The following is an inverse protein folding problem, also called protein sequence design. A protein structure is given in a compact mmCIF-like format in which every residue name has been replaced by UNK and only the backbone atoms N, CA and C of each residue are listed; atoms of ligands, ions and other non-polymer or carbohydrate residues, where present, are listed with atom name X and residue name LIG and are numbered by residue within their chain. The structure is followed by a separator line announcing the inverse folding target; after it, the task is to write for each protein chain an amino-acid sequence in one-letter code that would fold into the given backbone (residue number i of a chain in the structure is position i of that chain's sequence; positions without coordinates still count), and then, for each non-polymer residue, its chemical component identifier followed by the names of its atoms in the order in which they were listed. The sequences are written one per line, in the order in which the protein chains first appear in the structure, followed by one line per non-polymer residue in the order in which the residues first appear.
data_IF_627774652610
#
_entry.id   IF_627774652610
#
_cell.length_a   1.000
_cell.length_b   1.000
_cell.length_c   1.000
_cell.angle_alpha   90.00
_cell.angle_beta   90.00
_cell.angle_gamma   90.00
#
_symmetry.space_group_name_H-M   'P 1'
#
loop_
_entity.id
_entity.type
_entity.pdbx_description
1 polymer ?
#
# COMPACT_ATOMS: atom_id res chain seq x y z
N UNK A 1 42.40 8.79 48.90
CA UNK A 1 41.23 9.59 47.96
C UNK A 1 40.63 8.34 47.23
N UNK A 2 39.64 7.62 47.09
CA UNK A 2 38.41 6.66 46.30
C UNK A 2 38.41 7.40 45.38
N UNK A 3 38.54 7.22 43.86
CA UNK A 3 38.14 7.37 43.23
C UNK A 3 36.73 6.60 43.00
N UNK A 4 35.35 7.19 43.06
CA UNK A 4 34.33 6.77 42.64
C UNK A 4 33.70 6.89 41.16
N UNK A 5 34.13 5.90 40.20
CA UNK A 5 33.92 5.65 39.11
C UNK A 5 32.17 5.71 38.74
N UNK A 6 31.47 6.78 38.93
CA UNK A 6 30.12 6.63 37.97
C UNK A 6 30.17 5.95 36.51
N UNK A 7 29.59 5.07 36.91
CA UNK A 7 29.88 4.67 35.18
C UNK A 7 27.99 4.75 34.76
N UNK A 8 27.97 6.14 34.24
CA UNK A 8 26.96 6.73 33.16
C UNK A 8 26.25 5.48 31.90
N UNK A 9 25.30 4.35 32.80
CA UNK A 9 25.10 3.37 31.68
C UNK A 9 23.36 4.85 31.61
N UNK A 10 24.27 5.29 29.77
CA UNK A 10 23.61 5.37 28.46
C UNK A 10 23.27 4.11 27.87
N UNK A 11 22.07 3.29 28.43
CA UNK A 11 21.37 2.60 28.20
C UNK A 11 20.55 3.60 26.56
N UNK A 12 20.96 3.18 25.83
CA UNK A 12 20.42 3.66 24.77
C UNK A 12 19.26 2.77 24.29
N UNK A 13 17.77 3.48 24.83
CA UNK A 13 16.82 3.80 25.02
C UNK A 13 16.25 3.49 23.41
N UNK A 14 17.14 2.84 22.45
CA UNK A 14 16.40 2.35 21.02
C UNK A 14 14.83 2.74 20.97
N UNK A 15 14.26 3.89 21.10
CA UNK A 15 12.83 3.99 21.13
C UNK A 15 12.27 3.35 20.35
N UNK A 16 11.73 2.39 20.94
CA UNK A 16 10.91 0.85 20.17
C UNK A 16 9.27 2.07 19.62
N UNK A 17 9.60 1.75 18.26
CA UNK A 17 8.37 2.35 17.15
C UNK A 17 7.48 1.43 17.60
N UNK A 18 6.52 1.99 18.04
CA UNK A 18 5.00 1.48 18.03
C UNK A 18 4.67 1.03 16.90
N UNK A 19 3.53 -0.19 16.73
CA UNK A 19 3.04 -0.75 16.00
C UNK A 19 1.60 -0.02 15.68
N UNK A 20 1.41 0.17 16.85
CA UNK A 20 -0.19 0.86 16.84
C UNK A 20 -0.47 2.38 17.99
N UNK A 21 -1.13 2.93 16.95
CA UNK A 21 -1.70 4.09 17.02
C UNK A 21 -3.23 3.96 17.95
N UNK A 22 -3.11 4.72 19.35
CA UNK A 22 -4.34 4.61 19.99
C UNK A 22 -4.71 6.14 20.17
N UNK A 23 -6.15 6.21 20.61
CA UNK A 23 -7.01 6.87 20.53
C UNK A 23 -6.31 8.04 21.77
N UNK A 24 -5.94 9.86 21.23
CA UNK A 24 -5.81 10.76 21.59
C UNK A 24 -4.13 11.00 21.61
N UNK A 25 -3.27 9.74 21.04
CA UNK A 25 -1.81 9.68 20.67
C UNK A 25 -1.78 9.30 19.08
N UNK A 26 -1.59 11.37 18.56
CA UNK A 26 -1.69 10.82 16.75
C UNK A 26 -0.35 10.95 16.33
N UNK A 27 -0.24 10.15 15.04
CA UNK A 27 0.91 10.23 14.27
C UNK A 27 1.11 11.25 13.69
N UNK A 28 2.22 11.91 14.40
CA UNK A 28 2.75 13.26 13.35
C UNK A 28 2.92 12.87 11.92
N UNK A 29 3.40 14.05 11.26
CA UNK A 29 3.72 13.75 9.59
C UNK A 29 5.22 13.65 9.74
N UNK A 30 5.96 13.63 10.95
CA UNK A 30 7.33 12.96 10.76
C UNK A 30 7.45 11.90 11.63
N UNK A 31 6.90 11.26 12.11
CA UNK A 31 6.96 9.92 12.29
C UNK A 31 6.36 8.96 12.16
N UNK A 32 7.30 7.37 12.50
CA UNK A 32 6.34 6.39 11.62
C UNK A 32 5.99 5.39 12.60
N UNK A 33 4.47 4.58 12.17
CA UNK A 33 3.93 3.24 13.12
C UNK A 33 5.39 2.34 12.38
N UNK A 34 5.66 1.24 12.91
CA UNK A 34 6.28 0.44 12.47
C UNK A 34 5.94 -1.39 12.86
N UNK A 35 5.71 -2.38 12.00
CA UNK A 35 4.89 -3.69 12.16
C UNK A 35 6.43 -4.66 13.46
N UNK A 36 5.54 -5.19 13.90
CA UNK A 36 6.66 -5.70 15.48
C UNK A 36 7.79 -6.73 14.43
N UNK A 37 8.05 -7.10 13.35
CA UNK A 37 8.69 -7.97 12.49
C UNK A 37 9.76 -6.99 11.89
N UNK A 38 9.52 -5.67 12.03
CA UNK A 38 10.20 -4.37 11.73
C UNK A 38 10.31 -4.44 10.10
N UNK A 39 9.79 -4.99 9.46
CA UNK A 39 9.35 -4.93 7.94
C UNK A 39 8.73 -4.30 7.27
N UNK A 40 7.68 -3.82 7.44
CA UNK A 40 6.82 -2.27 7.08
C UNK A 40 6.77 -1.11 8.11
N UNK A 41 7.09 -0.30 7.68
CA UNK A 41 6.31 1.20 8.06
C UNK A 41 5.11 1.82 7.69
N UNK A 42 4.46 2.23 8.74
CA UNK A 42 3.25 3.70 7.70
C UNK A 42 3.60 4.88 8.43
N UNK A 43 3.31 6.04 7.44
CA UNK A 43 3.67 7.12 7.41
C UNK A 43 3.48 8.31 6.96
N UNK A 44 3.60 9.29 6.44
CA UNK A 44 3.68 10.13 5.41
C UNK A 44 5.26 10.39 4.49
N UNK A 45 4.92 9.78 2.94
CA UNK A 45 6.27 9.84 2.44
C UNK A 45 5.83 10.63 0.95
N UNK A 46 7.08 11.20 0.73
CA UNK A 46 7.29 11.68 -0.90
C UNK A 46 7.55 10.99 -1.56
N UNK A 47 6.88 11.11 -3.02
CA UNK A 47 8.10 10.15 -4.21
C UNK A 47 8.45 11.05 -4.82
N UNK A 48 8.14 12.37 -4.56
CA UNK A 48 9.10 13.75 -5.68
C UNK A 48 9.46 15.38 -4.92
N UNK A 49 9.29 14.76 -3.46
CA UNK A 49 9.96 15.80 -2.40
C UNK A 49 8.80 16.97 -2.08
N UNK A 50 8.32 16.88 -3.35
CA UNK A 50 6.60 18.61 -3.03
C UNK A 50 5.46 18.08 -2.46
N UNK A 51 5.11 17.32 -2.34
CA UNK A 51 3.88 16.43 -1.67
C UNK A 51 4.31 15.61 -0.91
N UNK A 52 3.47 15.19 0.43
CA UNK A 52 3.16 14.03 1.14
C UNK A 52 2.27 13.26 0.98
N UNK A 53 2.23 11.63 1.04
CA UNK A 53 1.11 11.26 1.51
C UNK A 53 1.14 9.92 2.43
N UNK A 54 0.53 9.70 2.96
CA UNK A 54 -0.03 8.56 3.52
C UNK A 54 0.38 7.20 3.16
N UNK A 55 0.87 6.59 3.89
CA UNK A 55 1.13 5.07 3.29
C UNK A 55 1.82 4.14 4.11
N UNK A 56 2.13 3.11 3.20
CA UNK A 56 3.03 1.72 3.74
C UNK A 56 4.36 1.64 2.40
N UNK A 57 5.19 1.05 3.31
CA UNK A 57 6.43 1.17 2.94
C UNK A 57 7.42 -0.24 3.20
N UNK A 58 8.07 -1.08 2.38
CA UNK A 58 9.34 -2.13 3.01
C UNK A 58 9.84 -0.58 4.04
N UNK A 59 10.27 -1.00 5.00
CA UNK A 59 11.48 0.15 5.92
C UNK A 59 13.26 -0.39 5.93
N UNK A 60 13.16 -1.50 5.66
CA UNK A 60 14.85 -1.93 5.36
C UNK A 60 15.19 -1.73 3.58
N UNK A 61 14.99 -1.37 2.42
CA UNK A 61 14.51 -1.17 1.22
C UNK A 61 15.50 0.04 0.81
N UNK A 62 16.29 0.25 1.33
CA UNK A 62 17.62 1.45 0.49
C UNK A 62 17.40 1.29 -1.33
N UNK A 63 16.51 2.14 -1.77
CA UNK A 63 16.17 2.42 -3.22
C UNK A 63 15.92 3.75 -3.41
N UNK A 64 16.54 4.12 -4.36
CA UNK A 64 16.35 5.54 -5.01
C UNK A 64 14.90 5.72 -4.72
N UNK A 65 14.22 4.78 -5.35
CA UNK A 65 12.68 4.77 -5.78
C UNK A 65 11.93 3.38 -4.83
N UNK A 66 11.63 4.09 -3.53
CA UNK A 66 11.02 3.41 -2.47
C UNK A 66 9.48 3.01 -3.06
N UNK A 67 9.26 1.46 -2.63
CA UNK A 67 8.18 1.32 -3.50
C UNK A 67 6.33 1.47 -2.19
N UNK A 68 6.35 2.91 -2.10
CA UNK A 68 4.96 2.81 -1.38
C UNK A 68 3.91 2.36 -1.66
N UNK A 69 2.48 1.85 -0.17
CA UNK A 69 1.56 1.16 -0.59
C UNK A 69 0.35 2.40 -0.11
N UNK A 70 -0.02 3.14 -1.33
CA UNK A 70 -1.14 4.48 -0.84
C UNK A 70 -2.24 4.18 -0.19
N UNK A 71 -2.78 5.33 1.09
CA UNK A 71 -3.69 4.87 1.37
C UNK A 71 -4.45 6.11 1.46
N UNK A 72 -5.81 6.49 2.35
CA UNK A 72 -6.27 7.50 2.51
C UNK A 72 -6.25 8.12 0.48
N UNK A 73 -7.21 7.82 0.32
CA UNK A 73 -7.33 8.36 -1.44
C UNK A 73 -6.39 9.25 -1.94
N UNK A 74 -4.76 8.66 -1.39
CA UNK A 74 -3.67 9.71 -2.10
C UNK A 74 -3.86 11.04 -1.51
N UNK A 75 -4.02 11.59 -0.74
CA UNK A 75 -4.61 13.08 -0.36
C UNK A 75 -3.15 13.57 0.04
N UNK A 76 -2.76 14.61 -0.88
CA UNK A 76 -2.04 15.23 -0.97
C UNK A 76 -1.69 16.26 0.34
N UNK A 77 -0.67 15.85 0.75
CA UNK A 77 -0.36 16.58 2.38
C UNK A 77 0.81 18.13 1.70
N UNK A 78 0.63 19.11 2.01
CA UNK A 78 1.80 20.22 1.77
C UNK A 78 2.05 20.92 2.83
N UNK A 79 1.75 20.55 4.03
CA UNK A 79 2.56 20.74 5.12
C UNK A 79 2.72 19.82 6.48
N UNK A 80 3.80 19.06 5.73
CA UNK A 80 4.04 17.35 6.64
C UNK A 80 4.39 17.76 8.03
N UNK A 81 4.97 19.03 8.80
CA UNK A 81 5.06 19.02 9.89
C UNK A 81 3.81 19.39 10.79
N UNK A 82 2.51 19.60 9.72
CA UNK A 82 1.44 19.61 10.56
C UNK A 82 0.20 18.95 10.16
N UNK A 83 0.15 17.73 9.86
CA UNK A 83 0.26 16.57 9.27
C UNK A 83 0.42 15.82 10.52
N UNK A 84 -1.37 15.22 10.42
CA UNK A 84 -1.87 14.24 11.69
C UNK A 84 -2.25 13.09 11.16
N UNK A 85 -2.00 11.91 11.53
CA UNK A 85 -2.97 10.58 11.23
C UNK A 85 -3.33 10.42 12.83
N UNK A 86 -5.09 10.16 13.32
CA UNK A 86 -5.37 9.89 14.35
C UNK A 86 -6.92 8.81 14.13
N UNK A 87 -6.85 8.33 15.07
CA UNK A 87 -8.06 7.30 15.14
C UNK A 87 -8.78 7.86 16.25
N UNK A 88 -10.11 7.83 16.18
CA UNK A 88 -11.13 8.79 16.93
C UNK A 88 -12.60 7.74 16.57
N UNK A 89 -13.48 7.13 17.95
CA UNK A 89 -14.45 6.77 17.55
C UNK A 89 -14.40 5.17 16.59
N UNK A 90 -13.05 4.69 16.65
CA UNK A 90 -13.05 3.78 15.47
C UNK A 90 -12.85 3.78 14.01
N UNK A 91 -12.82 5.45 13.72
CA UNK A 91 -12.58 5.58 12.45
C UNK A 91 -11.45 6.38 12.30
N UNK A 92 -10.11 6.49 11.42
CA UNK A 92 -9.47 6.96 11.09
C UNK A 92 -9.38 8.50 10.28
N UNK A 93 -8.47 9.30 10.57
CA UNK A 93 -8.43 10.49 10.30
C UNK A 93 -7.56 10.94 9.79
N UNK A 94 -7.26 11.76 8.45
CA UNK A 94 -5.88 12.48 7.94
C UNK A 94 -6.40 13.94 8.43
N UNK A 95 -5.51 14.53 8.60
CA UNK A 95 -5.71 16.11 9.45
C UNK A 95 -4.74 17.04 8.56
N UNK A 96 -4.84 18.13 8.54
CA UNK A 96 -3.56 19.13 8.54
C UNK A 96 -4.25 20.57 8.87
N UNK A 97 -3.20 20.82 9.62
CA UNK A 97 -3.19 22.43 9.88
C UNK A 97 -5.14 22.20 10.73
N UNK A 98 -5.32 21.74 11.21
CA UNK A 98 -6.68 21.67 11.87
C UNK A 98 -7.82 21.26 10.73
N UNK A 99 -7.46 21.13 9.48
CA UNK A 99 -8.51 20.72 8.51
C UNK A 99 -8.43 19.37 8.18
N UNK A 100 -9.62 18.32 8.77
CA UNK A 100 -9.53 16.97 8.00
C UNK A 100 -9.95 16.83 6.57
N UNK A 101 -8.89 16.08 6.27
CA UNK A 101 -9.04 16.13 4.91
C UNK A 101 -9.29 14.57 4.17
N UNK A 102 -9.15 13.38 4.70
CA UNK A 102 -10.08 12.51 4.81
C UNK A 102 -10.20 11.75 5.91
N UNK A 103 -11.27 10.50 5.96
CA UNK A 103 -11.94 10.11 7.07
C UNK A 103 -12.17 8.23 6.29
N UNK A 104 -11.87 7.53 7.26
CA UNK A 104 -11.97 5.75 6.48
C UNK A 104 -13.75 5.86 5.90
N UNK A 105 -14.44 6.24 6.75
CA UNK A 105 -15.93 6.34 7.16
C UNK A 105 -16.02 4.76 7.45
N UNK A 106 -15.30 3.93 8.42
CA UNK A 106 -15.82 3.05 9.07
C UNK A 106 -17.17 3.48 9.57
N UNK A 107 -17.67 2.17 10.49
CA UNK A 107 -19.10 2.28 11.15
C UNK A 107 -18.94 3.36 12.60
N UNK A 108 -19.49 3.92 12.92
CA UNK A 108 -19.00 4.78 13.82
C UNK A 108 -19.84 4.04 15.03
N UNK A 109 -18.83 4.56 16.40
CA UNK A 109 -19.17 3.54 17.78
C UNK A 109 -19.14 2.37 17.19
N UNK A 110 -18.63 1.17 16.48
CA UNK A 110 -18.27 0.25 16.45
C UNK A 110 -17.26 -0.59 17.53
N UNK A 111 -16.64 0.67 17.90
CA UNK A 111 -15.74 0.20 19.54
C UNK A 111 -15.27 1.04 19.56
N UNK A 112 -15.61 1.41 21.08
CA UNK A 112 -15.13 2.86 22.22
C UNK A 112 -13.66 2.64 22.37
N UNK A 113 -12.60 0.96 22.28
CA UNK A 113 -11.99 0.53 22.76
C UNK A 113 -10.99 0.57 20.92
N UNK A 114 -11.45 0.87 19.96
CA UNK A 114 -10.65 0.73 18.74
C UNK A 114 -9.20 1.43 18.61
N UNK A 115 -8.65 1.11 18.24
CA UNK A 115 -7.25 0.68 17.81
C UNK A 115 -6.79 0.71 16.50
N UNK A 116 -5.82 1.69 16.47
CA UNK A 116 -5.47 1.56 14.61
C UNK A 116 -3.92 0.49 14.71
N UNK A 117 -3.41 -0.49 13.70
CA UNK A 117 -2.43 -1.40 14.18
C UNK A 117 -1.87 -1.59 12.57
N UNK A 118 -0.36 -1.50 12.01
CA UNK A 118 0.05 -2.04 11.11
C UNK A 118 0.75 -3.30 11.69
N UNK A 119 -0.06 -4.57 11.16
CA UNK A 119 0.70 -6.18 10.84
C UNK A 119 2.41 -6.36 10.24
N UNK A 120 2.44 -7.26 10.94
CA UNK A 120 3.45 -8.16 10.02
C UNK A 120 3.27 -8.35 8.62
N UNK A 121 2.01 -8.44 7.92
CA UNK A 121 1.59 -8.66 6.79
C UNK A 121 1.65 -7.66 5.64
N UNK A 122 2.02 -6.12 6.69
CA UNK A 122 1.82 -4.95 5.79
C UNK A 122 0.32 -4.84 5.39
N UNK A 123 -0.63 -5.02 6.49
CA UNK A 123 -2.08 -4.60 6.72
C UNK A 123 -2.03 -3.50 7.39
N UNK A 124 -2.83 -2.80 7.71
CA UNK A 124 -2.98 -1.97 8.76
C UNK A 124 -4.47 -1.78 9.12
N UNK A 125 -5.07 -2.15 10.09
CA UNK A 125 -6.40 -2.60 10.42
C UNK A 125 -6.78 -1.74 11.73
N UNK A 126 -8.17 -1.08 11.50
CA UNK A 126 -8.43 -0.72 12.42
C UNK A 126 -9.49 -1.83 13.23
N UNK A 127 -9.46 -2.29 14.71
CA UNK A 127 -10.03 -2.99 15.59
C UNK A 127 -9.93 -2.84 16.81
N UNK A 128 -11.21 -3.49 17.28
CA UNK A 128 -11.04 -3.53 18.98
C UNK A 128 -9.67 -3.85 19.76
N UNK A 129 -9.58 -3.54 20.89
CA UNK A 129 -8.04 -3.60 21.35
C UNK A 129 -8.43 -4.72 21.88
N UNK A 130 -9.73 -5.01 22.71
CA UNK A 130 -9.82 -6.31 23.60
C UNK A 130 -9.85 -7.25 22.82
N UNK A 131 -10.60 -7.72 21.66
CA UNK A 131 -10.80 -8.37 21.06
C UNK A 131 -10.38 -8.02 19.30
N UNK A 132 -9.23 -8.37 18.81
CA UNK A 132 -8.59 -7.86 17.70
C UNK A 132 -9.14 -9.17 16.77
N UNK A 133 -10.12 -9.49 16.68
CA UNK A 133 -11.20 -10.40 15.44
C UNK A 133 -11.86 -9.56 15.34
N UNK A 134 -12.17 -8.35 15.48
CA UNK A 134 -13.55 -7.60 15.35
C UNK A 134 -12.36 -6.28 14.67
N UNK A 135 -12.45 -6.46 13.12
CA UNK A 135 -12.04 -5.71 12.46
C UNK A 135 -12.78 -5.08 11.80
N UNK A 136 -13.01 -3.47 12.23
CA UNK A 136 -13.76 -2.43 11.13
C UNK A 136 -13.27 -1.51 10.02
N UNK A 137 -12.07 -1.91 9.68
CA UNK A 137 -11.41 -1.05 8.85
C UNK A 137 -10.11 -1.91 8.84
N UNK A 138 -9.99 -2.15 7.10
CA UNK A 138 -8.29 -2.55 6.79
C UNK A 138 -7.99 -1.76 5.59
N UNK A 139 -6.34 -1.92 5.26
CA UNK A 139 -5.93 -0.76 4.22
C UNK A 139 -5.81 -2.31 3.07
N UNK A 140 -5.93 -3.39 2.86
CA UNK A 140 -6.31 -4.14 2.11
C UNK A 140 -6.99 -4.40 1.28
N UNK A 141 -8.08 -3.42 1.80
CA UNK A 141 -9.15 -3.19 0.91
C UNK A 141 -9.90 -2.02 -0.06
N UNK A 142 -7.86 -1.44 0.12
CA UNK A 142 -8.09 -0.22 -0.74
C UNK A 142 -6.85 0.30 -0.98
N UNK A 143 -6.07 -1.05 -2.13
CA UNK A 143 -5.05 -1.17 -2.35
C UNK A 143 -4.00 0.22 -3.08
N UNK A 144 -5.11 1.37 -3.88
CA UNK A 144 -5.10 1.92 -4.73
C UNK A 144 -4.24 1.21 -5.87
N UNK A 145 -3.00 1.76 -6.60
CA UNK A 145 -2.53 0.81 -7.46
C UNK A 145 -1.78 -0.36 -7.65
N UNK A 146 -1.65 -0.68 -6.07
CA UNK A 146 -0.60 -1.81 -5.56
C UNK A 146 -0.89 -3.05 -4.62
N UNK A 147 -0.81 -3.83 -4.57
CA UNK A 147 -1.41 -5.03 -3.77
C UNK A 147 -0.17 -6.05 -2.94
N UNK A 148 -0.44 -5.72 -2.15
CA UNK A 148 0.51 -6.37 -1.30
C UNK A 148 0.16 -7.96 -1.47
N UNK A 149 0.86 -9.08 -1.07
CA UNK A 149 0.42 -10.30 -0.71
C UNK A 149 -0.14 -10.87 -0.03
N UNK A 150 -1.09 -11.85 -0.14
CA UNK A 150 -2.18 -11.96 1.06
C UNK A 150 -3.35 -10.85 1.29
N UNK A 151 -3.48 -10.38 0.32
CA UNK A 151 -4.65 -9.13 -0.26
C UNK A 151 -5.70 -9.63 -1.31
N UNK A 152 -6.69 -9.40 -1.33
CA UNK A 152 -7.43 -9.58 -2.34
C UNK A 152 -8.03 -9.00 -3.19
N UNK A 153 -8.61 -9.54 -4.73
CA UNK A 153 -9.35 -8.91 -5.70
C UNK A 153 -10.27 -9.12 -5.63
N UNK A 154 -11.32 -8.39 -6.24
CA UNK A 154 -12.90 -8.76 -6.47
C UNK A 154 -13.91 -8.28 -5.50
N UNK A 155 -15.25 -8.82 -5.50
CA UNK A 155 -16.53 -8.74 -4.54
C UNK A 155 -15.99 -9.36 -3.44
N UNK A 156 -16.16 -8.60 -2.68
CA UNK A 156 -16.18 -9.14 -1.20
C UNK A 156 -18.09 -8.88 -0.41
N UNK A 157 -18.30 -9.73 -0.57
CA UNK A 157 -19.85 -10.01 0.18
C UNK A 157 -19.90 -10.11 1.66
N UNK A 158 -19.02 -9.85 2.17
CA UNK A 158 -18.50 -9.17 3.19
C UNK A 158 -18.72 -7.73 3.59
N UNK A 159 -17.58 -7.21 2.92
CA UNK A 159 -17.59 -5.33 3.21
C UNK A 159 -18.59 -4.97 2.24
N UNK A 160 -19.39 -5.56 1.24
CA UNK A 160 -20.74 -5.16 0.42
C UNK A 160 -20.03 -4.57 -1.01
N UNK A 161 -18.34 -4.48 -0.84
CA UNK A 161 -17.80 -3.80 -1.82
C UNK A 161 -16.83 -4.77 -3.13
N UNK A 162 -16.30 -3.66 -4.18
CA UNK A 162 -15.24 -4.64 -5.27
C UNK A 162 -14.16 -4.09 -4.37
N UNK A 163 -12.87 -4.77 -4.56
CA UNK A 163 -11.62 -4.42 -4.32
C UNK A 163 -10.99 -4.70 -5.64
N UNK A 164 -10.44 -3.51 -5.86
CA UNK A 164 -9.99 -2.87 -7.43
C UNK A 164 -8.90 -2.18 -7.17
N UNK A 165 -7.94 -2.21 -8.35
CA UNK A 165 -6.53 -1.25 -8.34
C UNK A 165 -6.98 -0.25 -9.34
N UNK A 166 -6.34 0.71 -8.77
CA UNK A 166 -6.55 1.89 -9.73
C UNK A 166 -5.79 2.71 -9.49
N UNK A 167 -5.10 3.31 -10.64
CA UNK A 167 -4.28 4.13 -10.75
C UNK A 167 -4.68 5.69 -11.62
N UNK A 168 -4.71 6.67 -11.08
CA UNK A 168 -4.95 7.66 -11.49
C UNK A 168 -3.61 8.82 -12.22
N UNK A 169 -3.45 9.01 -13.58
CA UNK A 169 -2.28 9.45 -13.61
C UNK A 169 -2.90 10.77 -15.08
N UNK A 170 -3.56 11.64 -14.49
CA UNK A 170 -4.05 12.74 -15.55
C UNK A 170 -3.19 12.74 -16.94
N UNK A 171 -4.10 12.81 -17.82
CA UNK A 171 -5.77 12.74 -18.21
C UNK A 171 -5.85 10.93 -18.21
N UNK A 172 -5.20 10.53 -17.66
CA UNK A 172 -4.86 8.95 -18.10
C UNK A 172 -5.74 8.43 -16.55
N UNK A 173 -6.83 7.09 -16.60
CA UNK A 173 -7.43 6.67 -15.46
C UNK A 173 -7.03 5.19 -16.02
N UNK A 174 -6.76 3.92 -15.02
CA UNK A 174 -6.20 2.50 -15.40
C UNK A 174 -7.02 2.02 -14.34
N UNK A 175 -7.88 1.37 -14.83
CA UNK A 175 -8.37 0.52 -13.46
C UNK A 175 -8.32 -1.03 -13.64
N UNK A 176 -7.78 -2.07 -12.73
CA UNK A 176 -7.96 -3.41 -12.89
C UNK A 176 -9.00 -3.83 -11.82
N UNK A 177 -10.09 -5.07 -12.49
CA UNK A 177 -10.82 -5.33 -11.66
C UNK A 177 -11.07 -6.77 -11.88
N UNK A 178 -11.60 -8.01 -10.86
CA UNK A 178 -11.71 -9.41 -11.68
C UNK A 178 -12.94 -9.72 -12.15
N UNK A 179 -12.62 -10.20 -13.47
CA UNK A 179 -13.64 -10.89 -14.49
C UNK A 179 -13.83 -12.09 -13.93
N UNK A 180 -15.71 -11.68 -13.13
CA UNK A 180 -15.79 -13.27 -12.71
C UNK A 180 -16.54 -14.42 -13.60
N UNK A 181 -16.55 -13.69 -15.11
CA UNK A 181 -16.96 -15.02 -15.36
C UNK A 181 -16.09 -15.98 -16.09
N UNK A 182 -14.76 -15.55 -15.94
CA UNK A 182 -13.35 -16.37 -16.40
C UNK A 182 -12.67 -17.10 -15.10
N UNK A 183 -12.28 -17.87 -14.91
CA UNK A 183 -11.18 -18.45 -13.65
C UNK A 183 -10.06 -18.04 -13.82
N UNK A 184 -9.93 -17.11 -12.97
CA UNK A 184 -8.73 -16.27 -12.13
C UNK A 184 -8.23 -14.84 -13.79
N UNK A 185 -9.60 -14.57 -14.34
CA UNK A 185 -9.61 -13.39 -14.96
C UNK A 185 -10.04 -12.02 -14.63
N UNK A 186 -9.35 -11.05 -15.54
CA UNK A 186 -9.36 -9.93 -14.84
C UNK A 186 -9.58 -8.88 -16.36
N UNK A 187 -10.12 -7.65 -16.10
CA UNK A 187 -10.41 -6.56 -16.80
C UNK A 187 -9.69 -5.47 -16.56
N UNK A 188 -8.63 -5.01 -17.65
CA UNK A 188 -8.38 -3.93 -17.22
C UNK A 188 -8.63 -2.62 -18.31
N UNK A 189 -9.48 -1.63 -17.28
CA UNK A 189 -9.98 -0.68 -17.87
C UNK A 189 -9.34 0.19 -17.90
N UNK A 190 -8.76 0.82 -19.71
CA UNK A 190 -7.87 2.22 -19.68
C UNK A 190 -8.61 3.07 -20.50
N UNK A 191 -8.99 4.03 -20.51
CA UNK A 191 -9.36 5.10 -21.03
C UNK A 191 -10.82 4.89 -22.15
N UNK A 192 -11.73 4.15 -21.48
CA UNK A 192 -12.64 3.31 -21.99
C UNK A 192 -12.57 2.46 -22.99
N UNK A 193 -11.25 1.74 -22.86
CA UNK A 193 -11.14 0.39 -23.61
C UNK A 193 -10.80 -0.57 -22.35
N UNK A 194 -11.30 -1.71 -23.00
CA UNK A 194 -10.97 -3.38 -21.73
C UNK A 194 -9.89 -3.95 -22.67
N UNK A 195 -8.99 -4.44 -21.43
CA UNK A 195 -7.92 -5.32 -21.74
C UNK A 195 -8.35 -7.12 -21.05
N UNK A 196 -8.51 -7.82 -21.61
CA UNK A 196 -9.08 -8.94 -20.88
C UNK A 196 -7.43 -9.83 -20.62
N UNK A 197 -7.15 -10.09 -19.73
CA UNK A 197 -5.93 -10.98 -19.28
C UNK A 197 -6.57 -12.03 -18.25
N UNK A 198 -5.23 -12.92 -18.08
CA UNK A 198 -6.01 -14.01 -16.82
C UNK A 198 -5.00 -14.34 -16.01
N UNK A 199 -4.81 -14.21 -14.77
CA UNK A 199 -3.67 -14.66 -13.82
C UNK A 199 -3.02 -16.03 -13.52
N UNK A 200 -1.64 -16.15 -13.60
CA UNK A 200 -1.34 -17.46 -13.18
C UNK A 200 -1.98 -17.47 -12.12
N UNK A 201 -2.05 -19.55 -11.66
CA UNK A 201 -2.34 -20.08 -11.36
C UNK A 201 -1.42 -20.65 -9.83
N UNK A 202 0.22 -19.91 -10.38
CA UNK A 202 1.01 -19.91 -9.03
C UNK A 202 1.14 -18.90 -8.48
N UNK A 203 0.41 -17.38 -9.25
CA UNK A 203 0.18 -16.54 -9.06
C UNK A 203 -0.59 -16.03 -8.15
N UNK A 204 -1.96 -16.40 -8.00
CA UNK A 204 -3.26 -16.14 -7.32
C UNK A 204 -4.06 -17.53 -7.24
N UNK A 205 -4.42 -17.66 -5.29
CA UNK A 205 -5.72 -18.24 -5.33
C UNK A 205 -6.96 -18.00 -5.65
N UNK A 206 -7.90 -18.41 -5.63
CA UNK A 206 -9.22 -17.69 -5.83
C UNK A 206 -10.47 -18.54 -5.41
N UNK A 207 -11.33 -18.09 -5.38
CA UNK A 207 -12.52 -18.75 -5.16
C UNK A 207 -13.54 -19.54 -6.08
N UNK A 208 -13.98 -20.84 -6.09
CA UNK A 208 -14.58 -21.51 -7.24
C UNK A 208 -15.31 -20.69 -7.97
N UNK A 209 -16.29 -19.97 -7.49
CA UNK A 209 -17.15 -18.66 -7.97
C UNK A 209 -16.47 -17.58 -9.27
N UNK A 210 -15.28 -17.20 -8.95
CA UNK A 210 -14.54 -16.26 -9.56
C UNK A 210 -14.73 -15.12 -8.92
N UNK A 211 -15.67 -14.66 -7.91
CA UNK A 211 -15.55 -13.59 -7.18
C UNK A 211 -14.67 -12.81 -6.67
N UNK A 212 -13.38 -13.37 -5.85
CA UNK A 212 -12.09 -13.22 -5.40
C UNK A 212 -10.91 -14.01 -5.81
N UNK A 213 -9.77 -13.16 -5.86
CA UNK A 213 -8.77 -13.47 -6.35
C UNK A 213 -7.66 -12.91 -5.46
N UNK A 214 -6.48 -14.21 -4.49
CA UNK A 214 -5.67 -13.40 -3.52
C UNK A 214 -4.41 -13.63 -4.31
N UNK A 215 -3.81 -12.63 -4.17
CA UNK A 215 -2.49 -12.62 -4.25
C UNK A 215 -1.73 -13.49 -3.49
N UNK A 216 -0.83 -14.60 -3.90
CA UNK A 216 -0.21 -15.39 -3.41
C UNK A 216 0.90 -14.88 -2.06
N UNK A 217 1.39 -15.33 -1.31
CA UNK A 217 2.59 -15.16 -0.48
C UNK A 217 3.88 -16.19 -1.41
N UNK A 218 5.03 -15.39 -1.37
CA UNK A 218 6.22 -15.55 -1.83
C UNK A 218 6.38 -17.16 -1.49
N UNK A 219 6.72 -17.76 -2.45
CA UNK A 219 7.07 -19.76 -1.74
C UNK A 219 8.14 -19.35 -0.68
N UNK A 220 9.28 -18.54 -1.04
CA UNK A 220 10.64 -18.45 -0.47
C UNK A 220 10.27 -17.36 0.97
N UNK A 221 10.87 -18.05 2.41
CA UNK A 221 10.63 -16.85 3.47
C UNK A 221 11.33 -15.41 3.20
N UNK A 222 10.81 -14.52 3.48
CA UNK A 222 11.51 -13.37 3.12
C UNK A 222 12.06 -12.33 1.95
N UNK A 223 11.63 -13.19 0.64
CA UNK A 223 11.25 -12.77 -0.78
C UNK A 223 10.18 -11.86 -0.77
N UNK A 224 10.43 -10.53 -1.05
CA UNK A 224 9.12 -9.51 -1.29
C UNK A 224 9.00 -9.15 -2.63
N UNK A 225 7.91 -9.26 -2.75
CA UNK A 225 6.86 -9.64 -3.80
C UNK A 225 5.79 -8.78 -3.65
N UNK A 226 5.47 -7.83 -5.06
CA UNK A 226 4.01 -6.86 -4.73
C UNK A 226 3.44 -7.13 -6.24
N UNK A 227 2.17 -6.73 -6.48
CA UNK A 227 1.92 -6.76 -7.62
C UNK A 227 1.43 -5.03 -7.95
N UNK A 228 1.67 -4.66 -9.26
CA UNK A 228 1.86 -2.68 -9.26
C UNK A 228 0.95 -3.28 -10.63
N UNK A 229 -0.13 -2.38 -10.46
CA UNK A 229 -0.62 -1.64 -11.79
C UNK A 229 0.21 -0.36 -12.37
N UNK A 230 0.63 -0.45 -13.60
CA UNK A 230 1.33 1.09 -14.01
C UNK A 230 0.33 1.02 -15.21
N UNK A 231 0.83 2.48 -16.25
CA UNK A 231 -0.61 2.75 -16.88
C UNK A 231 -0.34 1.65 -18.32
N UNK A 232 -1.11 0.67 -18.86
CA UNK A 232 -0.85 -0.05 -19.16
C UNK A 232 -0.42 -1.24 -19.23
N UNK A 233 -0.05 -1.54 -18.21
CA UNK A 233 0.16 -2.80 -17.78
C UNK A 233 0.19 -2.90 -15.91
N UNK A 234 -0.25 -3.88 -16.23
CA UNK A 234 -0.17 -5.06 -14.75
C UNK A 234 1.58 -5.69 -14.44
N UNK A 235 1.60 -5.67 -13.11
CA UNK A 235 3.39 -6.53 -12.98
C UNK A 235 3.32 -7.19 -11.65
N UNK A 236 3.88 -8.04 -11.49
CA UNK A 236 4.53 -8.85 -10.22
C UNK A 236 5.73 -8.46 -10.27
N UNK A 237 5.96 -8.17 -9.32
CA UNK A 237 7.66 -7.18 -8.99
C UNK A 237 8.27 -7.53 -7.85
N UNK A 238 9.13 -8.49 -7.90
CA UNK A 238 10.29 -8.53 -6.71
C UNK A 238 11.23 -8.26 -6.62
N UNK A 239 11.88 -7.80 -5.48
CA UNK A 239 13.30 -6.92 -4.70
C UNK A 239 14.38 -7.98 -4.87
N UNK A 240 15.03 -7.94 -5.61
CA UNK A 240 16.39 -8.61 -6.37
C UNK A 240 17.66 -7.57 -5.67
N UNK A 241 18.41 -8.03 -4.45
CA UNK A 241 19.42 -7.50 -3.21
C UNK A 241 20.56 -8.47 -3.66
N UNK A 242 20.96 -7.82 -4.58
CA UNK A 242 22.55 -9.44 -5.01
C UNK A 242 23.91 -8.51 -5.08
N UNK A 243 25.18 -9.00 -5.10
CA UNK A 243 26.58 -8.02 -5.12
C UNK A 243 26.76 -7.33 -6.11
N UNK A 244 25.87 -6.93 -7.06
CA UNK A 244 25.99 -6.47 -8.66
C UNK A 244 24.77 -5.51 -8.79
N UNK A 245 23.57 -5.67 -8.17
CA UNK A 245 22.17 -5.11 -8.12
C UNK A 245 21.74 -5.17 -7.10
N UNK A 246 20.38 -4.35 -7.27
CA UNK A 246 19.98 -3.96 -6.44
C UNK A 246 18.48 -3.36 -6.89
N UNK A 247 17.11 -4.10 -6.67
CA UNK A 247 16.25 -3.33 -7.80
C UNK A 247 15.20 -3.85 -7.59
N UNK A 248 14.12 -3.60 -8.16
CA UNK A 248 12.67 -4.26 -8.56
C UNK A 248 12.76 -5.03 -10.18
N UNK A 249 12.72 -6.39 -10.48
CA UNK A 249 12.08 -6.86 -11.40
C UNK A 249 11.19 -7.41 -11.54
N UNK A 250 9.83 -7.74 -13.06
CA UNK A 250 9.27 -8.06 -13.27
C UNK A 250 9.50 -9.80 -13.17
N UNK A 251 8.80 -10.31 -12.32
CA UNK A 251 9.02 -11.76 -12.36
C UNK A 251 7.70 -12.58 -13.40
N UNK A 252 6.47 -11.52 -13.88
CA UNK A 252 5.43 -11.40 -14.73
C UNK A 252 5.31 -9.56 -14.55
N UNK A 253 4.31 -9.75 -16.37
CA UNK A 253 3.38 -8.90 -16.06
C UNK A 253 2.57 -9.14 -17.31
N UNK A 254 1.63 -8.62 -18.04
CA UNK A 254 0.29 -8.52 -18.16
C UNK A 254 -0.04 -6.90 -19.14
N UNK A 255 0.02 -6.64 -20.49
CA UNK A 255 0.94 -7.75 -21.51
C UNK A 255 2.05 -7.92 -21.12
N UNK A 256 2.60 -8.89 -21.29
CA UNK A 256 4.19 -9.40 -21.16
C UNK A 256 5.29 -8.22 -21.86
N UNK A 257 4.29 -7.32 -23.21
CA UNK A 257 5.67 -6.64 -24.33
C UNK A 257 4.33 -5.54 -24.03
N UNK A 258 5.20 -4.59 -23.97
CA UNK A 258 4.75 -2.65 -24.80
C UNK A 258 4.44 -2.77 -26.18
N UNK A 259 4.53 -3.53 -26.87
CA UNK A 259 4.27 -3.65 -28.49
C UNK A 259 3.11 -3.39 -29.23
N UNK A 260 1.76 -3.71 -28.17
CA UNK A 260 0.46 -3.72 -28.23
C UNK A 260 -0.73 -2.32 -28.46
N UNK A 261 -0.24 -1.11 -28.18
CA UNK A 261 -0.33 -0.10 -28.40
C UNK A 261 0.18 1.37 -27.78
N UNK A 262 -0.54 2.37 -28.58
CA UNK A 262 0.22 3.70 -27.90
C UNK A 262 0.14 3.84 -25.82
N UNK A 263 -0.46 3.06 -25.56
CA UNK A 263 -0.71 2.89 -24.43
C UNK A 263 0.03 1.89 -23.30
N UNK A 264 0.95 1.21 -24.07
CA UNK A 264 1.51 0.52 -23.43
C UNK A 264 2.80 0.36 -23.25
N UNK A 265 3.25 0.56 -21.89
CA UNK A 265 4.60 1.39 -21.17
C UNK A 265 4.87 2.66 -21.02
N UNK A 266 4.09 3.56 -20.96
CA UNK A 266 4.81 5.15 -20.67
C UNK A 266 5.46 5.57 -21.35
N UNK A 267 5.95 4.78 -22.56
CA UNK A 267 6.84 6.08 -22.83
C UNK A 267 6.31 7.00 -24.05
N UNK A 268 5.67 7.87 -24.10
CA UNK A 268 5.29 9.03 -24.42
C UNK A 268 6.79 9.68 -25.10
N UNK A 269 7.45 8.72 -25.65
CA UNK A 269 9.12 9.68 -26.65
C UNK A 269 8.26 10.56 -27.39
N UNK A 270 9.08 11.55 -27.08
CA UNK A 270 8.70 13.33 -27.26
C UNK A 270 8.83 13.05 -28.69
N UNK A 271 8.18 12.55 -29.54
CA UNK A 271 7.99 13.07 -30.68
C UNK A 271 7.64 14.19 -31.39
N UNK A 272 9.58 15.17 -31.01
CA UNK A 272 9.63 16.42 -31.80
C UNK A 272 8.51 16.57 -32.68
N UNK A 273 7.76 17.22 -32.65
CA UNK A 273 7.19 18.20 -33.56
C UNK A 273 8.36 18.91 -34.21
N UNK A 274 8.94 18.08 -35.52
CA UNK A 274 9.99 18.85 -36.09
C UNK A 274 9.03 19.43 -37.20
N UNK A 275 8.15 20.67 -36.94
CA UNK A 275 7.84 21.58 -38.07
C UNK A 275 8.42 21.95 -39.30
N UNK A 276 8.12 21.38 -40.56
CA UNK A 276 8.76 21.90 -41.78
C UNK A 276 7.43 21.80 -42.43
#
# INVERSE_FOLDING_TARGET
MILNLIILFLGSHAASASNTLFPGQPLSGSETLVSENGIFELGFFSPSGTKHYLGIRYKNITSSNPVNFWLGNRIPITNFLNATLYIDAGELYIEELGSVLWTSNSMKNASDTAVAVILNTGNFVVRDQLNSSMVVWQSFDHPADALLPGAWLGLDMVIGANILLTLYKPPYNCTLMIDQSRKRGFIMFIDGHDYLGTFPDWMVTYEENGSLVRLNDPEIPNEIEFMKLHLGQVSLLKWINNATSSGWQPVWSYPSSCKVSAFHCGVHKHRNMQMH
#
